data_IF_061485505780
#
_entry.id   IF_061485505780
#
_cell.length_a   1.000
_cell.length_b   1.000
_cell.length_c   1.000
_cell.angle_alpha   90.00
_cell.angle_beta   90.00
_cell.angle_gamma   90.00
#
_symmetry.space_group_name_H-M   'P 1'
#
loop_
_entity.id
_entity.type
_entity.pdbx_description
1 polymer ?
#
# COMPACT_ATOMS: atom_id res chain seq x y z
N UNK A 1 -45.68 34.64 38.17
CA UNK A 1 -46.08 34.19 37.05
C UNK A 1 -44.76 34.05 36.10
N UNK A 2 -43.81 32.36 36.09
CA UNK A 2 -42.94 32.09 36.10
C UNK A 2 -43.06 31.91 34.42
N UNK A 3 -42.30 32.57 33.15
CA UNK A 3 -41.58 31.95 32.21
C UNK A 3 -40.59 31.52 32.00
N UNK A 4 -40.25 30.25 32.36
CA UNK A 4 -39.02 29.49 31.82
C UNK A 4 -39.02 29.10 30.71
N UNK A 5 -38.23 29.45 29.68
CA UNK A 5 -37.67 28.91 28.53
C UNK A 5 -36.77 28.07 28.55
N UNK A 6 -37.36 26.59 27.86
CA UNK A 6 -35.81 25.96 27.83
C UNK A 6 -35.21 26.29 26.49
N UNK A 7 -33.97 26.67 26.33
CA UNK A 7 -33.14 26.71 25.74
C UNK A 7 -32.90 24.94 24.92
N UNK A 8 -33.50 24.70 24.36
CA UNK A 8 -33.31 23.22 23.49
C UNK A 8 -31.86 23.27 23.34
N UNK A 9 -30.73 22.59 23.86
CA UNK A 9 -29.61 22.80 23.80
C UNK A 9 -29.18 21.64 23.04
N UNK A 10 -29.07 22.30 21.35
CA UNK A 10 -29.20 22.01 20.14
C UNK A 10 -27.19 21.11 19.99
N UNK A 11 -27.47 20.13 19.74
CA UNK A 11 -26.29 18.95 19.71
C UNK A 11 -25.06 19.58 18.79
N UNK A 12 -24.61 20.40 19.40
CA UNK A 12 -23.36 21.15 18.46
C UNK A 12 -23.09 19.87 17.71
N UNK A 13 -22.79 20.07 15.99
CA UNK A 13 -22.10 18.92 15.49
C UNK A 13 -21.19 19.29 15.56
N UNK A 14 -20.08 18.52 16.78
CA UNK A 14 -19.27 18.36 17.44
C UNK A 14 -17.85 18.14 16.27
N UNK A 15 -18.22 18.12 15.07
CA UNK A 15 -17.10 18.38 13.67
C UNK A 15 -17.13 18.86 12.56
N UNK A 16 -16.52 20.32 12.51
CA UNK A 16 -16.49 21.12 11.02
C UNK A 16 -16.75 20.14 10.24
N UNK A 17 -17.36 20.85 9.05
CA UNK A 17 -17.74 20.94 7.82
C UNK A 17 -15.94 20.40 7.24
N UNK A 18 -15.59 21.40 7.58
CA UNK A 18 -13.62 21.21 6.51
C UNK A 18 -13.18 19.77 7.19
N UNK A 19 -13.45 19.03 8.52
CA UNK A 19 -12.86 18.33 8.98
C UNK A 19 -13.10 17.05 8.33
N UNK A 20 -14.60 16.86 8.39
CA UNK A 20 -15.46 15.96 7.52
C UNK A 20 -15.08 15.60 6.11
N UNK A 21 -14.80 16.31 5.36
CA UNK A 21 -14.12 16.45 3.69
C UNK A 21 -12.90 15.98 3.93
N UNK A 22 -11.85 16.80 5.02
CA UNK A 22 -10.46 16.01 4.90
C UNK A 22 -10.50 14.19 5.51
N UNK A 23 -11.41 13.97 6.36
CA UNK A 23 -11.49 12.99 6.85
C UNK A 23 -12.01 11.86 6.03
N UNK A 24 -12.90 12.63 4.79
CA UNK A 24 -13.42 11.60 3.37
C UNK A 24 -12.01 11.98 2.15
N UNK A 25 -11.28 12.35 2.07
CA UNK A 25 -10.50 12.83 1.50
C UNK A 25 -9.10 11.31 2.30
N UNK A 26 -9.13 11.28 3.48
CA UNK A 26 -7.95 10.52 4.19
C UNK A 26 -8.96 8.78 3.64
N UNK A 27 -10.13 8.52 3.91
CA UNK A 27 -10.44 7.72 3.42
C UNK A 27 -10.13 7.41 2.69
N UNK A 28 -10.63 8.14 1.29
CA UNK A 28 -10.45 7.71 -0.17
C UNK A 28 -8.86 7.21 -0.73
N UNK A 29 -8.34 8.25 0.04
CA UNK A 29 -6.68 8.08 -0.11
C UNK A 29 -6.12 6.53 0.30
N UNK A 30 -6.68 5.99 1.65
CA UNK A 30 -6.19 4.84 2.50
C UNK A 30 -6.71 3.91 1.65
N UNK A 31 -7.99 3.89 1.07
CA UNK A 31 -8.75 3.06 0.21
C UNK A 31 -7.89 2.53 -1.18
N UNK A 32 -7.82 3.90 -1.73
CA UNK A 32 -6.87 3.65 -2.89
C UNK A 32 -5.46 3.07 -2.44
N UNK A 33 -4.53 2.94 -1.99
CA UNK A 33 -3.31 2.75 -0.90
C UNK A 33 -4.04 0.99 -0.90
N UNK A 34 -5.24 0.43 -0.26
CA UNK A 34 -5.07 -0.78 0.18
C UNK A 34 -5.56 -1.42 -1.46
N UNK A 35 -6.13 -0.94 -2.54
CA UNK A 35 -6.46 -1.53 -3.74
C UNK A 35 -4.94 -1.42 -4.83
N UNK A 36 -4.42 -0.56 -4.19
CA UNK A 36 -3.13 -0.83 -4.99
C UNK A 36 -1.80 -1.88 -4.36
N UNK A 37 -2.28 -2.01 -3.05
CA UNK A 37 -1.59 -3.17 -2.57
C UNK A 37 -2.55 -4.55 -2.88
N UNK A 38 -3.20 -4.47 -2.82
CA UNK A 38 -4.02 -5.57 -3.42
C UNK A 38 -3.98 -6.49 -4.85
N UNK A 39 -3.73 -5.29 -5.78
CA UNK A 39 -3.44 -5.50 -7.31
C UNK A 39 -2.27 -5.50 -7.61
N UNK A 40 -1.24 -6.03 -6.36
CA UNK A 40 0.23 -6.26 -6.35
C UNK A 40 1.17 -4.53 -7.21
N UNK A 41 1.12 -3.93 -6.93
CA UNK A 41 1.65 -2.59 -7.41
C UNK A 41 3.02 -2.66 -6.32
N UNK A 42 4.46 -2.71 -7.47
CA UNK A 42 5.53 -2.69 -7.02
C UNK A 42 5.66 -1.78 -5.72
N UNK A 43 5.38 -0.44 -5.90
CA UNK A 43 5.94 0.39 -4.83
C UNK A 43 4.96 0.30 -3.34
N UNK A 44 4.39 -0.66 -2.99
CA UNK A 44 3.61 -1.24 -2.03
C UNK A 44 4.53 -2.23 -1.38
N UNK A 45 5.35 -2.81 -2.08
CA UNK A 45 5.84 -4.44 -1.39
C UNK A 45 7.26 -3.97 -1.05
N UNK A 46 7.32 -3.07 -0.76
CA UNK A 46 8.93 -2.48 -0.05
C UNK A 46 10.18 -2.90 -0.90
N UNK A 47 10.29 -2.56 -2.15
CA UNK A 47 11.76 -2.27 -3.09
C UNK A 47 12.00 -0.72 -3.01
N UNK A 48 13.38 -1.27 -2.94
CA UNK A 48 14.44 0.47 -2.94
C UNK A 48 14.06 0.72 -4.15
N UNK A 49 14.58 2.02 -4.22
CA UNK A 49 14.20 3.41 -5.12
C UNK A 49 14.88 2.90 -6.45
N UNK A 50 16.31 2.32 -5.98
CA UNK A 50 17.55 2.27 -6.92
C UNK A 50 17.13 0.47 -7.58
N UNK A 51 16.30 -0.31 -6.66
CA UNK A 51 16.10 -1.23 -7.96
C UNK A 51 14.75 -1.23 -8.63
N UNK A 52 14.37 0.14 -8.75
CA UNK A 52 13.46 0.59 -9.87
C UNK A 52 13.42 0.56 -11.50
N UNK A 53 14.90 0.24 -11.49
CA UNK A 53 15.79 0.31 -12.70
C UNK A 53 14.54 -0.76 -13.75
N UNK A 54 13.34 -0.13 -14.35
CA UNK A 54 12.98 -1.20 -15.28
C UNK A 54 13.04 -1.22 -16.43
N UNK A 55 14.07 -0.63 -16.99
CA UNK A 55 14.34 -0.76 -18.31
C UNK A 55 15.96 -1.20 -18.48
N UNK A 56 16.55 -1.62 -17.44
CA UNK A 56 17.89 -1.46 -17.13
C UNK A 56 19.14 -0.50 -17.72
N UNK A 57 18.32 0.86 -17.81
CA UNK A 57 19.73 1.63 -18.59
C UNK A 57 20.81 1.74 -17.49
N UNK A 58 20.82 1.46 -16.40
CA UNK A 58 21.41 1.56 -14.94
C UNK A 58 21.06 2.97 -14.17
N UNK A 59 20.24 3.70 -14.43
CA UNK A 59 20.14 4.53 -14.02
C UNK A 59 18.46 4.53 -13.45
N UNK A 60 18.20 5.43 -12.63
CA UNK A 60 16.83 5.52 -11.59
C UNK A 60 16.35 6.83 -11.61
N UNK A 61 15.33 6.83 -12.57
CA UNK A 61 14.36 8.34 -12.81
C UNK A 61 12.92 8.28 -12.23
N UNK A 62 12.36 9.67 -12.14
CA UNK A 62 11.12 9.71 -11.27
C UNK A 62 9.83 8.96 -12.47
N UNK A 63 10.31 8.97 -13.42
CA UNK A 63 9.34 8.38 -14.05
C UNK A 63 9.16 6.55 -13.79
N UNK A 64 10.11 6.53 -13.49
CA UNK A 64 10.39 4.93 -12.92
C UNK A 64 9.90 4.28 -11.92
N UNK A 65 10.26 5.40 -10.84
CA UNK A 65 10.02 5.28 -9.18
C UNK A 65 8.11 4.98 -9.62
N UNK A 66 7.58 6.44 -10.40
CA UNK A 66 6.37 6.40 -11.18
C UNK A 66 5.72 5.11 -11.08
N UNK A 67 5.93 4.49 -12.47
CA UNK A 67 6.02 3.41 -12.90
C UNK A 67 5.80 2.09 -12.01
N UNK A 68 6.57 2.29 -11.10
CA UNK A 68 6.29 1.16 -9.81
C UNK A 68 5.02 1.07 -8.94
N UNK A 69 4.22 2.48 -9.63
CA UNK A 69 2.86 2.87 -8.94
C UNK A 69 1.71 2.27 -8.89
N UNK A 70 1.66 2.08 -10.57
CA UNK A 70 0.54 2.39 -11.57
C UNK A 70 0.95 1.32 -12.75
N UNK A 71 2.85 0.97 -12.84
CA UNK A 71 2.88 0.54 -14.00
C UNK A 71 2.84 -1.51 -14.24
N UNK A 72 4.01 -1.46 -13.00
CA UNK A 72 4.50 -2.49 -12.50
C UNK A 72 3.66 -3.49 -11.18
N UNK A 73 3.47 -4.24 -11.24
CA UNK A 73 3.16 -5.70 -10.40
C UNK A 73 3.76 -6.60 -9.91
N UNK A 74 4.12 -7.00 -8.95
CA UNK A 74 4.60 -8.01 -8.13
C UNK A 74 3.74 -8.97 -7.68
N UNK A 75 4.06 -10.13 -7.98
CA UNK A 75 3.53 -11.59 -7.94
C UNK A 75 4.15 -11.66 -6.90
N UNK A 76 3.92 -12.50 -5.65
CA UNK A 76 4.87 -13.19 -4.21
C UNK A 76 4.46 -14.34 -4.81
N UNK A 77 4.97 -15.91 -5.03
CA UNK A 77 5.10 -17.07 -4.46
C UNK A 77 5.71 -17.31 -3.79
N UNK A 78 5.39 -18.62 -2.26
CA UNK A 78 6.09 -18.92 -1.64
C UNK A 78 6.03 -20.43 -1.96
N UNK A 79 7.54 -20.90 -2.51
CA UNK A 79 7.26 -22.35 -2.42
C UNK A 79 8.29 -23.04 -1.14
N UNK A 80 7.74 -23.99 -0.21
CA UNK A 80 8.47 -24.20 0.93
C UNK A 80 8.85 -22.65 1.09
N UNK A 81 10.97 -22.85 1.87
CA UNK A 81 11.45 -22.49 2.12
C UNK A 81 11.65 -21.31 1.10
N UNK A 82 10.96 -21.24 -0.20
CA UNK A 82 11.44 -20.14 -1.53
C UNK A 82 10.62 -19.37 -1.48
N UNK A 83 10.87 -17.80 -1.37
CA UNK A 83 9.53 -16.85 -1.54
C UNK A 83 10.22 -16.33 -2.97
N UNK A 84 9.57 -16.33 -3.88
CA UNK A 84 10.21 -15.27 -5.37
C UNK A 84 9.14 -14.37 -5.48
N UNK A 85 9.95 -12.86 -5.42
CA UNK A 85 8.63 -12.05 -6.10
C UNK A 85 9.10 -11.72 -7.80
N UNK A 86 7.96 -11.38 -8.99
CA UNK A 86 7.80 -11.55 -9.63
C UNK A 86 7.54 -9.96 -10.16
N UNK A 87 8.40 -9.72 -10.85
CA UNK A 87 7.87 -8.32 -11.40
C UNK A 87 7.72 -8.24 -12.73
N UNK A 88 6.59 -7.74 -12.82
CA UNK A 88 5.73 -7.28 -14.21
C UNK A 88 4.98 -6.58 -14.33
N UNK A 89 5.07 -6.32 -15.88
CA UNK A 89 4.12 -4.83 -16.65
C UNK A 89 2.76 -5.24 -16.12
N UNK A 90 1.87 -4.34 -15.42
CA UNK A 90 0.38 -4.43 -15.56
C UNK A 90 -0.38 -4.61 -16.56
N UNK A 91 0.44 -4.23 -17.90
CA UNK A 91 -0.09 -4.27 -19.41
C UNK A 91 -0.19 -5.43 -19.99
N UNK A 92 0.61 -6.69 -19.24
CA UNK A 92 1.09 -7.95 -19.73
C UNK A 92 2.01 -7.77 -21.03
N UNK A 93 2.85 -6.37 -21.27
CA UNK A 93 3.61 -6.76 -21.67
C UNK A 93 5.05 -7.99 -21.12
N UNK A 94 4.89 -8.67 -20.74
CA UNK A 94 5.81 -9.72 -20.24
C UNK A 94 6.23 -9.66 -18.55
N UNK A 95 6.75 -10.05 -18.03
CA UNK A 95 8.00 -9.92 -16.64
C UNK A 95 8.86 -9.41 -16.98
N UNK A 96 9.57 -8.59 -16.09
CA UNK A 96 11.08 -7.78 -16.27
C UNK A 96 11.84 -8.67 -15.51
N UNK A 97 11.78 -8.87 -14.37
CA UNK A 97 12.28 -9.54 -13.22
C UNK A 97 11.91 -10.49 -12.60
N UNK A 98 12.56 -11.51 -11.99
CA UNK A 98 12.07 -12.71 -10.97
C UNK A 98 13.23 -12.05 -9.77
N UNK A 99 13.18 -11.80 -8.69
CA UNK A 99 13.56 -12.18 -7.45
C UNK A 99 13.20 -13.07 -6.40
N UNK A 100 14.20 -14.21 -6.53
CA UNK A 100 14.18 -15.48 -5.80
C UNK A 100 14.96 -15.27 -4.17
N UNK A 101 14.54 -15.86 -2.94
CA UNK A 101 15.15 -15.90 -1.70
C UNK A 101 15.13 -17.02 -0.91
N UNK A 102 15.89 -17.88 -0.75
CA UNK A 102 15.25 -18.43 0.50
C UNK A 102 15.10 -17.99 1.78
N UNK A 103 13.99 -18.18 2.78
CA UNK A 103 13.85 -17.74 3.89
C UNK A 103 13.37 -18.61 4.76
N UNK A 104 14.49 -18.99 5.68
CA UNK A 104 14.65 -19.91 6.99
C UNK A 104 13.37 -19.35 7.63
N UNK A 105 12.46 -20.28 8.34
CA UNK A 105 11.22 -19.58 9.14
C UNK A 105 12.21 -19.76 10.69
N UNK A 106 12.79 -18.82 11.25
CA UNK A 106 12.83 -19.22 12.77
C UNK A 106 12.06 -20.21 13.34
N UNK A 107 12.28 -21.72 13.82
CA UNK A 107 11.39 -22.46 14.05
C UNK A 107 10.43 -21.91 15.52
N UNK A 108 9.11 -21.90 15.20
CA UNK A 108 8.48 -21.91 16.54
C UNK A 108 8.82 -22.78 17.55
N UNK A 109 10.09 -22.92 18.24
CA UNK A 109 10.50 -24.22 18.75
C UNK A 109 11.15 -23.56 19.84
N UNK A 110 11.07 -21.86 20.42
CA UNK A 110 11.48 -21.50 21.25
C UNK A 110 11.11 -21.18 22.33
N UNK A 111 10.09 -22.14 22.48
CA UNK A 111 8.83 -21.57 23.55
C UNK A 111 8.16 -23.29 24.86
N UNK A 112 9.35 -23.43 25.33
CA UNK A 112 8.93 -24.18 26.30
C UNK A 112 10.17 -25.41 26.65
N UNK A 113 10.78 -24.47 27.77
CA UNK A 113 11.84 -24.41 28.77
C UNK A 113 11.52 -24.08 29.51
#
# INVERSE_FOLDING_TARGET
MSRHDPKLSGVRPRFPLRRKILLGIVVALLALVAGLHYTGSAATHGITTRDMDWNGDGTVTQGEIAQAVFSVVVEQKQDGNRQCNTFAWRSGAGTIRMDCKTVFQADAAATKE
#
